data_IF_796657365736
#
_entry.id   IF_796657365736
#
_cell.length_a   1.000
_cell.length_b   1.000
_cell.length_c   1.000
_cell.angle_alpha   90.00
_cell.angle_beta   90.00
_cell.angle_gamma   90.00
#
_symmetry.space_group_name_H-M   'P 1'
#
loop_
_entity.id
_entity.type
_entity.pdbx_description
1 polymer ?
#
# COMPACT_ATOMS: atom_id res chain seq x y z
N UNK A 1 15.54 -46.95 -32.85
CA UNK A 1 14.33 -46.20 -32.42
C UNK A 1 14.59 -45.45 -31.99
N UNK A 2 14.89 -43.25 -32.04
CA UNK A 2 15.33 -42.91 -30.97
C UNK A 2 14.40 -41.69 -30.84
N UNK A 3 14.00 -41.51 -29.84
CA UNK A 3 12.91 -40.72 -29.15
C UNK A 3 13.93 -39.36 -28.95
N UNK A 4 13.21 -38.80 -30.06
CA UNK A 4 13.37 -37.03 -29.66
C UNK A 4 12.84 -36.19 -28.47
N UNK A 5 13.16 -35.69 -27.55
CA UNK A 5 12.85 -34.44 -27.02
C UNK A 5 12.63 -33.39 -27.76
N UNK A 6 11.40 -32.98 -28.11
CA UNK A 6 11.28 -31.70 -28.03
C UNK A 6 10.80 -30.52 -26.78
N UNK A 7 12.60 -29.94 -26.59
CA UNK A 7 11.94 -28.51 -25.36
C UNK A 7 10.80 -28.16 -26.53
N UNK A 8 10.40 -27.18 -25.80
CA UNK A 8 9.49 -26.05 -25.97
C UNK A 8 10.08 -24.90 -25.16
N UNK A 9 10.48 -23.93 -26.51
CA UNK A 9 10.73 -22.58 -26.11
C UNK A 9 9.54 -21.93 -26.02
N UNK A 10 9.80 -21.15 -24.80
CA UNK A 10 8.55 -19.86 -24.33
C UNK A 10 8.72 -18.66 -25.06
N UNK A 11 7.87 -18.65 -26.48
CA UNK A 11 8.13 -17.37 -26.85
C UNK A 11 7.49 -16.22 -25.89
N UNK A 12 8.70 -15.05 -26.17
CA UNK A 12 8.73 -14.00 -25.23
C UNK A 12 7.75 -12.49 -26.26
N UNK A 13 6.65 -12.34 -25.73
CA UNK A 13 5.93 -11.38 -26.90
C UNK A 13 6.89 -10.27 -27.02
N UNK A 14 7.01 -9.81 -28.26
CA UNK A 14 7.66 -8.35 -28.49
C UNK A 14 6.63 -7.15 -28.38
N UNK A 15 7.32 -5.77 -28.13
CA UNK A 15 7.07 -4.94 -27.47
C UNK A 15 5.56 -4.73 -28.43
N UNK A 16 5.39 -4.89 -29.95
CA UNK A 16 4.40 -4.31 -30.93
C UNK A 16 3.50 -5.24 -30.63
N UNK A 17 3.46 -6.22 -29.69
CA UNK A 17 2.23 -7.02 -29.56
C UNK A 17 1.44 -6.67 -28.05
N UNK A 18 1.61 -5.68 -27.68
CA UNK A 18 1.22 -5.22 -25.99
C UNK A 18 0.51 -3.80 -27.12
N UNK A 19 1.44 -3.35 -27.79
CA UNK A 19 0.47 -1.91 -28.30
C UNK A 19 -1.01 -2.32 -28.83
N UNK A 20 -0.75 -3.88 -29.26
CA UNK A 20 -2.03 -4.39 -30.41
C UNK A 20 -3.13 -4.46 -29.39
N UNK A 21 -2.68 -5.27 -28.06
CA UNK A 21 -3.49 -5.26 -26.99
C UNK A 21 -4.66 -4.02 -26.29
N UNK A 22 -3.50 -3.22 -25.82
CA UNK A 22 -4.33 -1.58 -26.02
C UNK A 22 -5.16 -0.95 -26.78
N UNK A 23 -4.64 -1.12 -28.06
CA UNK A 23 -5.59 -0.22 -28.92
C UNK A 23 -6.81 -1.21 -29.27
N UNK A 24 -7.10 -2.49 -28.79
CA UNK A 24 -8.37 -3.37 -29.08
C UNK A 24 -9.32 -3.04 -27.70
N UNK A 25 -8.60 -2.86 -27.11
CA UNK A 25 -9.58 -2.42 -25.79
C UNK A 25 -10.50 -1.43 -25.42
N UNK A 26 -10.29 -0.48 -26.83
CA UNK A 26 -11.59 0.52 -27.54
C UNK A 26 -12.74 0.24 -28.25
N UNK A 27 -12.96 -1.48 -28.83
CA UNK A 27 -13.95 -1.42 -29.89
C UNK A 27 -14.30 -2.50 -28.59
N UNK A 28 -16.34 -2.54 -28.17
CA UNK A 28 -16.75 -3.37 -28.11
C UNK A 28 -17.29 -3.79 -28.79
N UNK A 29 -16.94 -5.42 -29.44
CA UNK A 29 -17.64 -6.34 -30.25
C UNK A 29 -17.76 -7.83 -29.29
N UNK A 30 -18.46 -8.59 -28.93
CA UNK A 30 -18.64 -9.87 -27.99
C UNK A 30 -17.52 -10.78 -29.17
N UNK A 31 -17.11 -11.38 -28.31
CA UNK A 31 -16.91 -12.93 -28.57
C UNK A 31 -16.28 -13.22 -27.55
N UNK A 32 -17.07 -14.36 -26.76
CA UNK A 32 -16.99 -14.80 -25.98
C UNK A 32 -16.80 -16.65 -26.25
N UNK A 33 -15.62 -16.88 -25.62
CA UNK A 33 -14.89 -18.20 -25.29
C UNK A 33 -13.34 -18.22 -26.75
N UNK A 34 -12.50 -17.89 -25.50
CA UNK A 34 -11.69 -18.84 -26.01
C UNK A 34 -10.22 -17.62 -25.65
N UNK A 35 -10.37 -17.18 -23.99
CA UNK A 35 -8.83 -16.69 -23.87
C UNK A 35 -8.45 -17.51 -22.50
N UNK A 36 -8.64 -18.25 -22.20
CA UNK A 36 -8.86 -18.76 -20.53
C UNK A 36 -6.94 -19.22 -20.31
N UNK A 37 -5.77 -19.00 -21.34
CA UNK A 37 -4.76 -18.93 -21.17
C UNK A 37 -3.48 -17.89 -22.01
N UNK A 38 -4.14 -16.85 -21.81
CA UNK A 38 -3.12 -16.09 -21.65
C UNK A 38 -2.39 -15.19 -20.60
N UNK A 39 -0.78 -15.93 -20.37
CA UNK A 39 -0.08 -14.92 -19.45
C UNK A 39 0.01 -14.03 -18.92
N UNK A 40 -0.34 -13.29 -17.65
CA UNK A 40 -0.27 -12.05 -17.53
C UNK A 40 1.23 -11.50 -17.54
N UNK A 41 1.46 -10.94 -19.18
CA UNK A 41 2.84 -10.77 -19.41
C UNK A 41 3.08 -9.83 -20.25
N UNK A 42 2.42 -8.62 -19.75
CA UNK A 42 2.94 -7.08 -20.60
C UNK A 42 2.86 -6.13 -19.21
N UNK A 43 3.84 -6.76 -18.36
CA UNK A 43 4.78 -5.89 -17.37
C UNK A 43 5.85 -5.75 -17.97
N UNK A 44 6.15 -4.25 -18.65
CA UNK A 44 7.47 -4.22 -19.31
C UNK A 44 8.58 -4.07 -17.35
N UNK A 45 9.05 -5.04 -17.45
CA UNK A 45 9.92 -5.19 -16.42
C UNK A 45 11.06 -4.36 -16.68
N UNK A 46 11.59 -3.44 -15.80
CA UNK A 46 12.67 -2.54 -15.87
C UNK A 46 13.29 -2.34 -14.04
N UNK A 47 12.45 -3.28 -13.45
CA UNK A 47 13.04 -3.97 -12.27
C UNK A 47 14.19 -4.82 -13.02
N UNK A 48 15.68 -4.56 -13.02
CA UNK A 48 16.77 -5.08 -13.59
C UNK A 48 17.03 -6.39 -12.33
N UNK A 49 16.00 -7.00 -11.36
CA UNK A 49 16.19 -8.11 -10.75
C UNK A 49 16.19 -9.15 -10.61
N UNK A 50 15.42 -9.62 -12.14
CA UNK A 50 15.34 -10.92 -12.48
C UNK A 50 14.28 -11.55 -11.66
N UNK A 51 13.57 -10.67 -10.55
CA UNK A 51 12.60 -11.68 -9.18
C UNK A 51 11.39 -12.38 -10.42
N UNK A 52 11.49 -13.49 -9.89
CA UNK A 52 9.75 -14.13 -10.87
C UNK A 52 9.15 -14.03 -9.22
N UNK A 53 7.96 -12.95 -9.53
CA UNK A 53 7.10 -12.73 -8.58
C UNK A 53 6.19 -13.77 -7.60
N UNK A 54 5.84 -14.66 -7.11
CA UNK A 54 5.21 -16.06 -6.63
C UNK A 54 3.61 -15.30 -7.06
N UNK A 55 2.78 -16.17 -7.54
CA UNK A 55 1.09 -15.81 -8.11
C UNK A 55 0.64 -16.61 -7.36
N UNK A 56 0.11 -15.94 -6.01
CA UNK A 56 -1.41 -16.76 -5.04
C UNK A 56 -2.52 -16.73 -5.98
N UNK A 57 -2.77 -15.91 -6.88
CA UNK A 57 -4.12 -16.13 -7.62
C UNK A 57 -4.58 -17.27 -7.96
N UNK A 58 -4.24 -18.79 -7.91
CA UNK A 58 -4.90 -20.04 -7.83
C UNK A 58 -5.15 -20.63 -6.74
N UNK A 59 -4.82 -20.04 -5.37
CA UNK A 59 -5.14 -20.07 -4.04
C UNK A 59 -6.74 -20.09 -3.81
N UNK A 60 -6.97 -20.47 -3.46
CA UNK A 60 -8.80 -19.82 -2.44
C UNK A 60 -7.99 -19.59 -0.92
N UNK A 61 -9.21 -18.43 -0.96
CA UNK A 61 -9.13 -17.78 0.09
C UNK A 61 -9.51 -18.49 1.78
N UNK A 62 -8.34 -18.35 2.54
CA UNK A 62 -8.20 -19.44 3.79
C UNK A 62 -7.97 -18.55 5.07
N UNK A 63 -8.61 -18.02 5.87
CA UNK A 63 -8.52 -17.53 6.96
C UNK A 63 -8.93 -18.33 8.23
N UNK A 64 -9.25 -19.31 8.16
CA UNK A 64 -9.52 -20.31 9.03
C UNK A 64 -8.34 -21.23 9.80
N UNK A 65 -7.67 -20.84 10.09
CA UNK A 65 -6.04 -21.74 10.22
C UNK A 65 -6.40 -22.58 11.99
N UNK A 66 -7.62 -21.80 12.46
CA UNK A 66 -7.69 -22.15 14.20
C UNK A 66 -6.53 -21.41 14.83
N UNK A 67 -5.91 -20.34 14.52
CA UNK A 67 -5.02 -19.31 15.03
C UNK A 67 -5.72 -18.68 16.23
N UNK A 68 -7.18 -18.34 15.53
CA UNK A 68 -7.64 -16.99 16.12
C UNK A 68 -8.69 -16.98 17.20
N UNK A 69 -8.69 -16.95 18.27
CA UNK A 69 -8.98 -17.75 19.84
C UNK A 69 -9.41 -16.08 20.08
N UNK A 70 -10.90 -16.65 20.58
CA UNK A 70 -11.54 -15.14 21.21
C UNK A 70 -11.32 -15.56 22.60
N UNK A 71 -10.85 -14.80 23.18
CA UNK A 71 -10.65 -14.97 24.65
C UNK A 71 -11.78 -13.84 25.77
N UNK A 72 -12.78 -14.15 25.73
CA UNK A 72 -13.95 -13.43 26.74
C UNK A 72 -13.70 -13.19 27.82
N UNK A 73 -14.26 -12.71 28.49
CA UNK A 73 -13.94 -12.61 29.67
C UNK A 73 -14.72 -13.69 30.36
N UNK A 74 -13.40 -14.36 30.58
CA UNK A 74 -13.23 -15.81 31.80
C UNK A 74 -13.89 -16.78 31.56
N UNK A 75 -13.81 -17.20 29.89
CA UNK A 75 -13.68 -18.20 29.32
C UNK A 75 -13.06 -19.05 28.31
N UNK A 76 -12.33 -20.05 28.20
CA UNK A 76 -11.68 -20.67 27.19
C UNK A 76 -11.73 -20.24 25.84
N UNK A 77 -10.67 -19.56 25.41
CA UNK A 77 -10.91 -19.25 24.07
C UNK A 77 -11.39 -20.19 22.96
N UNK A 78 -12.47 -19.56 22.28
CA UNK A 78 -13.57 -20.05 21.33
C UNK A 78 -12.87 -19.95 19.95
N UNK A 79 -12.23 -20.93 19.28
CA UNK A 79 -11.72 -20.89 18.01
C UNK A 79 -12.93 -19.81 17.17
N UNK A 80 -12.19 -18.70 16.40
CA UNK A 80 -13.34 -17.66 15.63
C UNK A 80 -13.30 -18.38 13.69
N UNK A 81 -13.48 -18.57 13.32
CA UNK A 81 -13.28 -18.83 12.01
C UNK A 81 -13.89 -17.19 11.40
N UNK A 82 -13.32 -16.65 10.18
CA UNK A 82 -13.14 -15.58 9.96
C UNK A 82 -14.08 -16.26 8.22
N UNK A 83 -15.01 -15.66 7.91
CA UNK A 83 -16.06 -16.00 6.49
C UNK A 83 -14.85 -15.18 5.59
N UNK A 84 -14.82 -15.41 3.97
CA UNK A 84 -14.04 -14.84 3.11
C UNK A 84 -14.94 -14.93 1.88
N UNK A 85 -15.25 -13.74 1.71
CA UNK A 85 -16.30 -13.82 -0.03
C UNK A 85 -15.84 -12.95 -1.21
N UNK A 86 -15.89 -13.10 -2.11
CA UNK A 86 -16.14 -12.27 -3.49
C UNK A 86 -16.93 -10.98 -3.06
N UNK A 87 -16.41 -9.86 -2.68
CA UNK A 87 -17.30 -8.54 -2.01
C UNK A 87 -17.85 -7.82 -3.91
N UNK A 88 -16.50 -7.68 -4.58
CA UNK A 88 -16.40 -6.77 -6.39
C UNK A 88 -15.34 -8.11 -7.35
N UNK A 89 -15.97 -8.32 -8.37
CA UNK A 89 -15.49 -8.88 -9.36
C UNK A 89 -14.62 -7.18 -10.14
N UNK A 90 -13.57 -7.23 -10.03
CA UNK A 90 -12.72 -5.57 -10.82
C UNK A 90 -12.15 -5.98 -11.59
N UNK A 91 -11.51 -5.22 -12.63
CA UNK A 91 -11.02 -4.91 -13.73
C UNK A 91 -9.74 -4.60 -13.90
N UNK A 92 -9.60 -3.74 -12.75
CA UNK A 92 -8.29 -3.37 -12.81
C UNK A 92 -7.80 -3.23 -11.24
N UNK A 93 -6.34 -2.47 -10.33
CA UNK A 93 -6.14 -2.98 -9.24
C UNK A 93 -6.31 -1.95 -8.09
N UNK A 94 -7.37 -2.29 -7.64
CA UNK A 94 -7.84 -1.51 -6.22
C UNK A 94 -7.41 -1.89 -5.03
N UNK A 95 -6.43 -0.83 -4.34
CA UNK A 95 -5.76 -0.11 -3.08
C UNK A 95 -6.17 0.17 -2.26
N UNK A 96 -7.37 0.56 -1.88
CA UNK A 96 -8.01 1.81 -0.80
C UNK A 96 -9.02 1.61 -0.35
N UNK A 97 -10.10 2.05 -0.12
CA UNK A 97 -11.29 2.15 0.49
C UNK A 97 -11.52 3.31 1.19
N UNK A 98 -12.71 4.04 1.32
CA UNK A 98 -13.01 4.90 2.36
C UNK A 98 -14.52 5.18 2.18
N UNK A 99 -15.05 5.61 3.74
CA UNK A 99 -16.41 5.80 3.74
C UNK A 99 -16.53 7.06 3.32
N UNK A 100 -17.28 7.67 2.72
CA UNK A 100 -18.14 8.70 2.35
C UNK A 100 -18.40 9.55 3.11
N UNK A 101 -18.16 10.87 3.67
CA UNK A 101 -18.90 11.00 5.43
C UNK A 101 -20.32 12.09 5.09
N UNK A 102 -20.37 11.97 3.24
CA UNK A 102 -21.74 12.70 3.33
C UNK A 102 -22.89 11.60 2.82
N UNK A 103 -22.59 10.26 2.81
CA UNK A 103 -23.92 9.74 2.12
C UNK A 103 -23.83 8.45 2.89
N UNK A 104 -22.37 8.04 3.02
CA UNK A 104 -22.02 6.61 3.91
C UNK A 104 -21.71 5.54 2.54
N UNK A 105 -21.81 6.16 1.31
CA UNK A 105 -21.26 5.21 0.57
C UNK A 105 -19.84 5.29 0.69
N UNK A 106 -19.53 3.76 0.14
CA UNK A 106 -18.07 2.67 0.04
C UNK A 106 -17.52 3.67 -1.19
N UNK A 107 -16.30 4.49 -0.98
CA UNK A 107 -15.43 4.87 -2.03
C UNK A 107 -14.23 3.78 -2.42
N UNK A 108 -14.13 3.39 -3.52
CA UNK A 108 -12.97 2.34 -3.64
C UNK A 108 -12.04 3.18 -4.86
N UNK A 109 -10.50 3.23 -4.60
CA UNK A 109 -9.20 3.72 -5.46
C UNK A 109 -8.88 2.89 -5.81
N UNK A 110 -8.65 3.06 -7.35
CA UNK A 110 -7.78 2.27 -8.21
C UNK A 110 -6.81 3.25 -8.59
N UNK A 111 -5.39 2.23 -8.66
CA UNK A 111 -4.10 2.62 -9.33
C UNK A 111 -4.13 3.48 -10.06
N UNK A 112 -4.55 3.36 -11.14
CA UNK A 112 -4.82 3.69 -12.67
C UNK A 112 -5.83 5.01 -12.84
N UNK A 113 -6.09 5.51 -11.28
CA UNK A 113 -6.78 6.94 -11.55
C UNK A 113 -8.10 6.96 -11.19
N UNK A 114 -8.97 5.55 -10.98
CA UNK A 114 -10.31 5.82 -11.12
C UNK A 114 -10.63 5.81 -9.51
N UNK A 115 -12.01 6.53 -9.20
CA UNK A 115 -12.60 6.21 -7.61
C UNK A 115 -13.91 5.95 -8.14
N UNK A 116 -14.78 5.02 -7.52
CA UNK A 116 -16.40 4.54 -7.60
C UNK A 116 -16.73 4.18 -6.28
N UNK A 117 -17.63 4.87 -6.44
CA UNK A 117 -18.65 4.57 -5.17
C UNK A 117 -19.61 3.34 -5.50
N UNK A 118 -19.92 2.60 -4.05
CA UNK A 118 -20.59 1.44 -4.03
C UNK A 118 -21.80 2.22 -2.63
N UNK A 119 -22.81 2.16 -3.57
CA UNK A 119 -24.23 2.60 -2.48
C UNK A 119 -25.03 1.03 -1.45
N UNK A 120 -23.98 0.06 -1.97
CA UNK A 120 -24.75 -1.69 -1.17
C UNK A 120 -25.30 -2.12 -2.11
N UNK A 121 -25.82 -1.70 -3.75
CA UNK A 121 -26.45 -2.59 -4.82
C UNK A 121 -25.70 -1.91 -5.95
N UNK A 122 -25.24 -0.43 -6.30
CA UNK A 122 -24.33 -0.24 -7.84
C UNK A 122 -22.89 0.03 -7.22
N UNK A 123 -22.28 0.21 -8.26
CA UNK A 123 -20.73 0.76 -8.17
C UNK A 123 -20.85 1.76 -9.27
N UNK A 124 -20.67 2.98 -9.04
CA UNK A 124 -20.74 4.03 -10.13
C UNK A 124 -19.37 5.12 -10.07
N UNK A 125 -19.07 5.15 -11.54
CA UNK A 125 -18.02 6.41 -11.60
C UNK A 125 -18.18 7.25 -10.69
N UNK A 126 -17.22 8.16 -9.81
CA UNK A 126 -16.73 9.18 -8.88
C UNK A 126 -15.92 9.92 -9.70
N UNK A 127 -14.91 10.11 -10.00
CA UNK A 127 -13.93 10.07 -10.77
C UNK A 127 -13.19 9.08 -11.80
N UNK A 128 -12.69 10.28 -12.95
CA UNK A 128 -11.73 9.62 -13.55
C UNK A 128 -10.05 10.71 -13.91
N UNK A 129 -9.64 10.08 -13.30
CA UNK A 129 -8.32 10.66 -13.31
C UNK A 129 -6.99 9.88 -13.96
N UNK A 130 -7.59 8.78 -14.96
CA UNK A 130 -6.61 8.02 -15.58
C UNK A 130 -5.49 8.89 -16.60
N UNK A 131 -6.15 10.26 -17.33
CA UNK A 131 -5.91 11.16 -17.93
C UNK A 131 -4.08 11.73 -17.08
N UNK A 132 -4.44 11.90 -15.38
CA UNK A 132 -3.39 12.74 -14.67
C UNK A 132 -2.31 11.89 -13.90
N UNK A 133 -2.42 10.31 -14.26
CA UNK A 133 -1.88 9.41 -13.12
C UNK A 133 -0.79 8.68 -14.30
N UNK A 134 0.35 9.07 -13.77
CA UNK A 134 1.37 7.62 -15.01
C UNK A 134 0.94 6.31 -14.12
N UNK A 135 1.67 5.50 -14.93
CA UNK A 135 1.53 3.79 -14.82
C UNK A 135 2.48 3.34 -15.65
N UNK A 136 4.31 4.08 -15.59
CA UNK A 136 4.94 3.65 -15.94
C UNK A 136 5.63 2.72 -15.41
N UNK A 137 5.04 2.57 -13.94
CA UNK A 137 5.55 1.57 -13.16
C UNK A 137 4.73 1.35 -12.44
N UNK A 138 4.89 -0.46 -11.56
CA UNK A 138 3.58 -1.24 -10.99
C UNK A 138 3.40 -0.46 -9.89
N UNK A 139 4.48 0.60 -8.93
CA UNK A 139 4.24 1.12 -7.76
C UNK A 139 4.07 2.45 -8.34
N UNK A 140 3.35 3.59 -9.31
CA UNK A 140 2.85 4.35 -9.75
C UNK A 140 1.45 3.96 -9.59
N UNK A 141 0.58 5.81 -9.36
CA UNK A 141 -0.09 5.94 -10.15
C UNK A 141 -1.55 6.66 -8.98
N UNK A 142 -2.47 6.62 -8.71
CA UNK A 142 -3.10 7.12 -7.93
C UNK A 142 -2.87 6.38 -6.17
N UNK A 143 -1.92 6.93 -5.44
CA UNK A 143 -1.45 6.19 -4.48
C UNK A 143 -2.64 6.33 -3.04
N UNK A 144 -2.68 7.21 -2.47
CA UNK A 144 -3.42 7.95 -1.70
C UNK A 144 -4.78 8.93 -1.88
N UNK A 145 -5.78 8.80 -1.12
CA UNK A 145 -6.90 9.62 -0.91
C UNK A 145 -7.51 9.23 0.42
N UNK A 146 -7.85 10.94 0.62
CA UNK A 146 -8.63 11.11 1.83
C UNK A 146 -9.52 12.10 1.85
N UNK A 147 -10.54 12.67 2.77
CA UNK A 147 -11.39 13.75 3.08
C UNK A 147 -10.72 14.68 3.65
N UNK A 148 -11.01 15.66 3.85
CA UNK A 148 -10.52 16.38 4.84
C UNK A 148 -11.75 16.84 5.68
N UNK A 149 -11.72 17.80 7.06
CA UNK A 149 -12.63 18.15 7.69
C UNK A 149 -13.94 18.65 7.33
N UNK A 150 -13.70 18.91 5.91
CA UNK A 150 -14.99 19.67 5.44
C UNK A 150 -15.14 18.02 4.07
N UNK A 151 -15.99 17.44 4.00
CA UNK A 151 -16.54 16.15 3.25
C UNK A 151 -16.74 16.20 2.04
N UNK A 152 -16.84 17.65 1.43
CA UNK A 152 -16.66 18.15 0.13
C UNK A 152 -15.54 18.69 -0.53
N UNK A 153 -14.35 18.03 0.43
CA UNK A 153 -12.71 18.72 -0.24
C UNK A 153 -12.25 17.26 0.24
N UNK A 154 -11.46 16.43 -1.15
CA UNK A 154 -10.33 15.17 -0.59
C UNK A 154 -9.15 15.76 -1.28
N UNK A 155 -8.18 15.14 -0.28
CA UNK A 155 -6.87 15.51 -1.04
C UNK A 155 -6.83 13.66 -1.78
N UNK A 156 -5.31 14.09 -2.66
CA UNK A 156 -5.24 13.28 -3.76
C UNK A 156 -3.56 13.36 -3.73
N UNK A 157 -3.12 11.80 -3.70
CA UNK A 157 -1.70 11.37 -4.04
C UNK A 157 -1.57 10.66 -5.14
N UNK A 158 -0.83 11.26 -5.95
CA UNK A 158 -0.83 10.48 -7.60
C UNK A 158 0.48 10.65 -7.83
N UNK A 159 1.09 9.90 -9.28
CA UNK A 159 2.51 10.43 -9.50
C UNK A 159 1.70 10.53 -10.87
N UNK A 160 2.31 11.75 -10.76
CA UNK A 160 1.95 12.34 -12.08
C UNK A 160 2.77 11.79 -13.98
N UNK A 161 1.31 12.25 -14.75
CA UNK A 161 1.25 11.35 -15.65
C UNK A 161 2.50 11.86 -16.46
N UNK A 162 3.30 11.49 -17.78
CA UNK A 162 4.84 11.62 -17.87
C UNK A 162 5.33 10.63 -19.33
N UNK A 163 6.12 10.54 -19.84
CA UNK A 163 6.97 9.71 -20.72
C UNK A 163 6.97 8.33 -20.11
N UNK A 164 6.83 7.17 -20.31
CA UNK A 164 7.43 6.12 -19.57
C UNK A 164 9.07 5.81 -20.27
N UNK A 165 9.75 6.74 -21.30
CA UNK A 165 10.82 5.95 -21.54
C UNK A 165 11.67 7.28 -21.56
N UNK A 166 12.54 6.64 -21.08
CA UNK A 166 13.72 7.92 -20.57
C UNK A 166 14.33 8.11 -19.20
N UNK A 167 14.98 8.36 -18.88
CA UNK A 167 15.56 9.05 -17.79
C UNK A 167 14.74 10.01 -16.96
N UNK A 168 13.41 10.51 -17.29
CA UNK A 168 12.33 11.19 -17.05
C UNK A 168 11.51 10.78 -16.14
N UNK A 169 11.56 11.19 -14.80
CA UNK A 169 10.76 10.75 -13.64
C UNK A 169 9.54 11.53 -13.37
N UNK A 170 8.62 10.75 -13.31
CA UNK A 170 7.13 11.94 -12.28
C UNK A 170 6.99 12.04 -11.52
N UNK A 171 6.78 13.05 -11.17
CA UNK A 171 6.60 13.66 -9.63
C UNK A 171 5.82 13.15 -8.91
N UNK A 172 5.80 13.25 -7.59
CA UNK A 172 4.51 12.65 -6.72
C UNK A 172 4.46 13.74 -6.36
N UNK A 173 2.62 14.05 -6.38
CA UNK A 173 2.28 15.12 -6.57
C UNK A 173 0.96 14.72 -5.42
N UNK A 174 0.54 16.25 -4.42
CA UNK A 174 -0.19 16.25 -3.92
C UNK A 174 -1.16 17.44 -4.20
N UNK A 175 -2.30 17.23 -4.11
CA UNK A 175 -3.68 17.90 -4.85
C UNK A 175 -4.75 17.87 -4.13
N UNK A 176 -5.58 18.97 -3.61
CA UNK A 176 -6.73 18.70 -3.88
C UNK A 176 -7.89 18.60 -4.78
N UNK A 177 -8.88 18.39 -4.52
CA UNK A 177 -10.25 18.12 -5.50
C UNK A 177 -11.65 18.49 -4.64
N UNK A 178 -12.48 19.05 -5.55
CA UNK A 178 -13.89 19.42 -4.69
C UNK A 178 -14.63 18.16 -5.10
N UNK A 179 -15.43 17.53 -4.24
CA UNK A 179 -16.61 16.90 -4.58
C UNK A 179 -17.95 17.58 -4.34
N UNK A 180 -18.35 17.60 -5.99
CA UNK A 180 -19.72 18.29 -6.08
C UNK A 180 -20.91 17.78 -5.28
N UNK A 181 -21.57 19.01 -5.02
CA UNK A 181 -22.54 18.67 -3.74
C UNK A 181 -23.54 18.14 -4.46
N UNK A 182 -23.85 18.34 -5.56
CA UNK A 182 -25.26 18.16 -6.75
C UNK A 182 -25.22 16.25 -6.88
N UNK A 183 -23.70 15.85 -7.46
CA UNK A 183 -23.88 14.73 -8.28
C UNK A 183 -22.45 13.75 -7.39
N UNK A 184 -21.78 14.56 -6.00
CA UNK A 184 -20.84 13.77 -5.61
C UNK A 184 -19.42 12.94 -6.14
N UNK A 185 -19.35 13.66 -7.59
CA UNK A 185 -18.27 13.66 -8.54
C UNK A 185 -17.22 14.86 -8.45
N UNK A 186 -15.97 14.14 -8.80
CA UNK A 186 -14.59 15.05 -8.99
C UNK A 186 -14.42 15.29 -10.04
N UNK A 187 -14.16 16.43 -11.03
CA UNK A 187 -13.80 16.64 -11.88
C UNK A 187 -12.54 16.69 -12.25
N UNK A 188 -11.68 15.94 -13.33
CA UNK A 188 -10.46 16.00 -13.21
C UNK A 188 -9.80 17.57 -13.84
N UNK A 189 -11.02 18.22 -14.17
CA UNK A 189 -9.85 19.68 -14.55
C UNK A 189 -10.08 20.66 -13.68
N UNK A 190 -10.73 20.59 -12.39
CA UNK A 190 -10.87 21.22 -11.07
C UNK A 190 -10.02 20.80 -9.96
N UNK A 191 -8.83 20.10 -10.12
CA UNK A 191 -8.32 19.35 -9.23
C UNK A 191 -7.01 20.66 -9.08
N UNK A 192 -6.69 20.71 -7.86
CA UNK A 192 -5.80 21.92 -7.51
C UNK A 192 -4.54 21.11 -6.85
N UNK A 193 -3.29 21.44 -7.53
CA UNK A 193 -2.31 21.00 -7.21
C UNK A 193 -1.26 21.62 -6.00
N UNK A 194 -0.99 21.58 -4.81
CA UNK A 194 -0.53 21.91 -3.77
C UNK A 194 0.90 21.51 -3.76
N UNK A 195 1.51 20.65 -3.93
CA UNK A 195 2.91 20.17 -3.79
C UNK A 195 3.42 19.36 -5.11
N UNK A 196 4.25 19.06 -5.41
CA UNK A 196 5.20 18.32 -5.76
C UNK A 196 6.54 18.00 -5.72
N UNK A 197 6.78 16.72 -5.71
CA UNK A 197 8.08 16.09 -4.92
C UNK A 197 9.02 15.11 -5.51
N UNK A 198 10.50 15.55 -6.47
CA UNK A 198 10.63 14.95 -7.27
C UNK A 198 11.18 13.81 -7.21
N UNK A 199 10.60 12.72 -8.30
CA UNK A 199 11.47 10.87 -7.60
C UNK A 199 12.73 10.75 -8.66
N UNK A 200 13.75 10.14 -8.23
CA UNK A 200 14.96 10.16 -8.71
C UNK A 200 14.93 9.00 -9.47
N UNK A 201 13.72 7.92 -9.01
CA UNK A 201 13.51 6.93 -10.03
C UNK A 201 11.90 6.47 -9.88
N UNK A 202 11.29 5.51 -10.57
CA UNK A 202 9.82 5.30 -11.06
C UNK A 202 9.82 4.24 -9.63
N UNK A 203 10.16 3.94 -8.54
CA UNK A 203 10.10 2.77 -7.93
C UNK A 203 9.66 3.62 -6.18
N UNK A 204 9.58 3.07 -5.01
CA UNK A 204 9.55 3.41 -4.12
C UNK A 204 8.78 4.72 -4.04
N UNK A 205 7.44 5.03 -4.54
CA UNK A 205 6.61 5.98 -4.63
C UNK A 205 6.45 6.59 -2.65
N UNK A 206 5.28 5.68 -2.34
CA UNK A 206 4.76 5.48 -1.31
C UNK A 206 3.54 6.35 -1.72
N UNK A 207 3.57 7.30 -1.18
CA UNK A 207 2.07 8.16 -1.47
C UNK A 207 1.20 7.96 -1.14
N UNK A 208 0.73 7.40 0.26
CA UNK A 208 -0.64 7.33 0.92
C UNK A 208 -0.71 8.26 2.16
N UNK A 209 -2.22 8.67 2.24
CA UNK A 209 -2.46 10.13 3.01
C UNK A 209 -3.10 9.38 3.75
N UNK A 210 -2.72 9.71 5.19
CA UNK A 210 -3.94 9.76 6.00
C UNK A 210 -4.28 10.91 6.68
N UNK A 211 -5.85 11.35 7.19
CA UNK A 211 -6.10 12.02 7.95
C UNK A 211 -6.42 12.09 9.39
N UNK A 212 -5.04 12.53 9.77
CA UNK A 212 -4.54 12.47 11.60
C UNK A 212 -5.64 13.37 12.77
N UNK A 213 -6.64 13.72 11.94
CA UNK A 213 -7.66 14.53 12.84
C UNK A 213 -7.39 16.14 12.80
N UNK A 214 -7.93 16.81 13.27
CA UNK A 214 -8.08 18.10 13.78
C UNK A 214 -7.74 19.03 12.45
N UNK A 215 -7.69 19.04 11.07
CA UNK A 215 -6.92 19.31 10.28
C UNK A 215 -5.83 18.54 9.74
N UNK A 216 -5.41 18.18 10.24
CA UNK A 216 -4.09 17.32 9.89
C UNK A 216 -3.64 16.18 9.19
N UNK A 217 -2.48 16.15 8.27
CA UNK A 217 -2.92 15.35 7.57
C UNK A 217 -1.25 14.13 7.36
N UNK A 218 -0.96 13.49 7.41
CA UNK A 218 0.09 12.12 7.33
C UNK A 218 0.34 11.86 5.90
N UNK A 219 1.66 11.95 4.93
CA UNK A 219 1.65 11.42 3.82
C UNK A 219 3.28 10.59 3.78
N UNK A 220 3.23 9.25 3.35
CA UNK A 220 4.24 8.60 3.19
C UNK A 220 4.90 8.62 2.11
N UNK A 221 6.32 9.08 2.31
CA UNK A 221 7.14 9.61 0.79
C UNK A 221 8.10 8.21 0.84
N UNK A 222 8.48 7.55 -0.10
CA UNK A 222 9.44 6.53 -0.24
C UNK A 222 10.63 7.69 -0.30
N UNK A 223 12.11 6.58 -0.56
CA UNK A 223 13.43 7.10 -0.73
C UNK A 223 13.24 7.64 -1.81
N UNK A 224 12.76 7.64 -2.95
CA UNK A 224 13.18 7.67 -4.12
C UNK A 224 13.44 6.84 -4.97
N UNK A 225 13.96 5.63 -4.62
CA UNK A 225 13.69 4.54 -5.90
C UNK A 225 15.39 4.24 -5.98
N UNK A 226 15.34 2.93 -6.95
CA UNK A 226 16.61 2.33 -7.18
C UNK A 226 16.51 1.48 -5.88
N UNK A 227 17.92 0.58 -6.02
CA UNK A 227 18.47 -0.38 -5.02
C UNK A 227 19.98 0.54 -4.14
N UNK A 228 19.38 0.25 -2.84
CA UNK A 228 20.33 0.66 -1.44
C UNK A 228 20.54 2.11 -1.35
N UNK A 229 19.29 3.17 -1.92
CA UNK A 229 19.15 4.17 -0.87
C UNK A 229 20.55 4.93 -2.15
N UNK A 230 20.68 5.12 -3.47
CA UNK A 230 21.75 5.61 -3.77
C UNK A 230 22.11 7.38 -3.59
N UNK A 231 20.97 8.06 -3.56
CA UNK A 231 20.90 9.42 -3.20
C UNK A 231 20.95 9.72 -1.46
N UNK A 232 20.84 8.78 -0.89
CA UNK A 232 21.06 8.69 0.86
C UNK A 232 19.95 9.59 1.12
N UNK A 233 18.64 9.21 0.69
CA UNK A 233 17.51 10.14 1.11
C UNK A 233 16.84 9.60 2.65
N UNK A 234 17.23 8.71 2.15
CA UNK A 234 16.90 7.85 3.90
C UNK A 234 17.21 8.52 4.83
N UNK A 235 18.46 8.72 5.26
CA UNK A 235 19.35 9.47 5.75
C UNK A 235 19.49 10.94 6.31
N UNK A 236 18.92 11.47 5.39
CA UNK A 236 18.78 12.99 5.25
C UNK A 236 17.74 13.87 5.11
N UNK A 237 17.05 14.14 6.70
CA UNK A 237 15.95 14.79 7.28
C UNK A 237 15.87 16.32 6.47
N UNK A 238 16.56 16.34 5.73
CA UNK A 238 15.85 17.69 5.06
C UNK A 238 15.32 17.86 3.61
N UNK A 239 15.53 16.29 3.43
CA UNK A 239 14.62 16.39 2.39
C UNK A 239 13.04 15.77 2.23
N UNK A 240 12.28 15.22 1.54
CA UNK A 240 10.99 14.86 1.97
C UNK A 240 10.70 13.34 1.54
N UNK A 241 11.88 12.44 1.06
CA UNK A 241 11.78 11.54 0.35
C UNK A 241 12.64 10.47 1.59
N UNK A 242 11.88 9.43 1.79
CA UNK A 242 12.25 8.40 3.32
C UNK A 242 11.73 9.01 3.92
N UNK A 243 10.16 9.43 3.98
CA UNK A 243 9.75 10.01 5.35
C UNK A 243 8.36 9.81 5.37
N UNK A 244 7.34 10.33 6.61
CA UNK A 244 6.47 10.43 6.88
C UNK A 244 6.57 12.44 6.92
N UNK A 245 5.77 13.03 6.13
CA UNK A 245 5.29 14.12 6.11
C UNK A 245 4.51 14.54 7.44
N UNK A 246 4.08 15.32 8.16
CA UNK A 246 2.86 15.70 8.62
C UNK A 246 2.79 17.38 8.77
N UNK A 247 1.59 17.37 8.19
CA UNK A 247 1.10 19.12 7.47
C UNK A 247 -0.42 19.11 7.92
N UNK A 248 -0.10 20.46 8.23
CA UNK A 248 -1.83 21.04 7.76
C UNK A 248 -2.13 21.72 5.67
N UNK A 249 -3.16 22.40 5.96
CA UNK A 249 -3.52 23.05 5.08
C UNK A 249 -4.28 24.32 5.50
N UNK A 250 -3.44 25.42 5.33
CA UNK A 250 -4.04 27.07 5.63
C UNK A 250 -3.91 27.89 4.42
N UNK A 251 -5.28 28.38 4.15
CA UNK A 251 -5.25 28.94 2.99
C UNK A 251 -5.01 28.72 1.55
N UNK A 252 -4.74 27.34 1.42
CA UNK A 252 -4.57 26.48 0.42
C UNK A 252 -2.96 26.30 -0.06
N UNK A 253 -2.30 26.06 1.29
CA UNK A 253 -0.84 26.10 1.28
C UNK A 253 -0.38 24.75 2.34
N UNK A 254 0.11 24.02 2.30
CA UNK A 254 1.08 23.17 2.87
C UNK A 254 2.08 23.79 3.97
N UNK A 255 1.43 23.74 5.35
CA UNK A 255 1.75 23.71 6.56
C UNK A 255 2.30 23.15 7.71
N UNK A 256 3.77 22.92 7.69
CA UNK A 256 3.99 22.03 9.11
C UNK A 256 3.02 21.95 10.33
N UNK A 257 1.80 20.91 10.74
CA UNK A 257 1.34 20.43 11.59
C UNK A 257 1.91 20.66 13.10
N UNK A 258 3.16 20.81 13.50
CA UNK A 258 3.69 20.68 14.44
C UNK A 258 4.98 21.99 14.26
N UNK A 259 5.11 22.60 15.00
CA UNK A 259 5.22 23.95 14.99
C UNK A 259 7.06 23.16 15.69
N UNK A 260 8.28 23.47 14.56
CA UNK A 260 9.53 22.56 14.75
C UNK A 260 10.16 24.15 14.43
N UNK A 261 11.36 23.62 14.57
CA UNK A 261 12.91 24.81 14.04
C UNK A 261 13.49 23.59 13.09
N UNK A 262 13.49 22.30 13.24
CA UNK A 262 14.64 21.64 11.77
C UNK A 262 14.46 21.87 10.60
N UNK A 263 15.43 21.17 9.99
CA UNK A 263 16.09 22.13 8.69
C UNK A 263 14.30 22.45 7.84
N UNK A 264 13.53 21.29 8.25
CA UNK A 264 12.59 20.88 7.24
C UNK A 264 11.34 20.41 7.88
N UNK A 265 10.41 20.89 8.58
CA UNK A 265 9.33 21.53 9.65
C UNK A 265 8.27 20.30 9.09
N UNK A 266 8.47 20.09 8.00
CA UNK A 266 6.98 18.79 7.51
C UNK A 266 7.55 17.38 7.62
N UNK A 267 8.78 17.37 7.77
CA UNK A 267 9.25 15.84 7.85
C UNK A 267 9.05 15.41 9.42
N UNK A 268 8.01 14.94 9.95
CA UNK A 268 8.04 13.69 11.38
C UNK A 268 8.94 12.89 11.58
N UNK A 269 8.87 12.12 10.44
CA UNK A 269 9.58 10.33 10.55
C UNK A 269 10.93 10.25 9.47
N UNK A 270 11.76 10.02 9.31
CA UNK A 270 12.77 9.67 8.11
C UNK A 270 13.34 8.24 8.87
N UNK A 271 13.71 7.92 7.67
CA UNK A 271 14.81 6.59 7.81
C UNK A 271 13.70 5.62 6.80
N UNK A 272 13.05 5.95 5.79
CA UNK A 272 11.82 4.98 5.54
C UNK A 272 12.45 4.54 3.95
N UNK A 273 12.39 3.60 3.79
CA UNK A 273 12.29 2.74 2.32
C UNK A 273 11.16 2.97 1.43
N UNK A 274 10.13 2.50 1.67
CA UNK A 274 8.85 2.88 1.15
C UNK A 274 7.45 2.72 1.52
N UNK A 275 6.85 3.22 2.54
CA UNK A 275 6.09 3.65 3.48
C UNK A 275 4.80 3.08 2.92
N UNK A 276 4.45 1.97 2.53
CA UNK A 276 3.04 1.56 1.60
C UNK A 276 2.15 1.87 2.30
N UNK A 277 1.78 1.47 3.53
CA UNK A 277 0.90 1.44 4.30
C UNK A 277 0.98 2.47 5.54
N UNK A 278 0.26 3.04 6.20
CA UNK A 278 0.29 3.28 7.49
C UNK A 278 -1.53 3.58 8.33
N UNK A 279 -1.02 3.38 9.74
CA UNK A 279 -2.34 3.51 10.21
C UNK A 279 -2.21 4.36 11.95
N UNK A 280 -2.83 5.23 11.80
CA UNK A 280 -2.95 5.76 13.44
C UNK A 280 -3.91 5.42 14.66
N UNK A 281 -3.50 5.08 15.49
CA UNK A 281 -4.38 4.52 16.69
C UNK A 281 -5.01 5.97 17.60
N UNK A 282 -6.22 5.33 18.22
CA UNK A 282 -6.48 6.21 18.87
C UNK A 282 -6.00 7.09 20.10
N UNK A 283 -4.57 6.33 20.43
CA UNK A 283 -3.40 7.27 21.68
C UNK A 283 -2.49 7.76 20.83
N UNK A 284 -2.71 8.15 19.35
CA UNK A 284 -1.72 9.22 18.30
C UNK A 284 -0.46 8.16 18.63
N UNK A 285 -0.51 6.83 18.06
CA UNK A 285 0.74 5.89 17.42
C UNK A 285 0.51 5.73 16.20
N UNK A 286 1.83 5.82 15.27
CA UNK A 286 1.24 5.88 14.14
C UNK A 286 1.70 4.25 13.69
N UNK A 287 1.10 3.24 13.44
CA UNK A 287 1.19 2.08 12.72
C UNK A 287 1.98 2.17 11.12
N UNK A 288 3.22 1.75 10.71
CA UNK A 288 3.79 2.00 9.14
C UNK A 288 4.47 0.87 8.79
N UNK A 289 3.81 0.33 7.94
CA UNK A 289 4.55 -0.93 7.00
C UNK A 289 5.53 -0.40 6.04
N UNK A 290 6.47 -0.58 6.16
CA UNK A 290 8.01 -0.10 5.14
C UNK A 290 8.18 -1.25 4.66
N UNK A 291 8.35 -1.19 2.99
CA UNK A 291 8.83 -2.39 2.35
C UNK A 291 10.40 -2.24 2.50
N UNK A 292 11.16 -3.65 2.80
CA UNK A 292 12.73 -3.54 2.56
C UNK A 292 13.23 -4.07 1.45
N UNK A 293 14.54 -4.22 1.48
CA UNK A 293 15.09 -4.18 0.07
C UNK A 293 15.05 -5.98 -0.65
N UNK A 294 15.44 -6.60 0.27
CA UNK A 294 16.57 -7.89 -0.25
C UNK A 294 15.66 -8.81 1.11
N UNK A 295 15.98 -8.39 2.42
CA UNK A 295 15.90 -9.57 3.44
C UNK A 295 15.04 -9.50 4.25
N UNK A 296 14.58 -8.34 4.34
CA UNK A 296 13.20 -7.95 5.87
C UNK A 296 12.60 -6.77 5.33
N UNK A 297 11.31 -7.42 5.36
CA UNK A 297 9.96 -6.49 6.04
C UNK A 297 10.01 -5.87 7.51
N UNK A 298 9.49 -5.08 7.17
CA UNK A 298 8.74 -4.77 8.68
C UNK A 298 8.00 -3.40 9.03
N UNK A 299 7.46 -3.63 10.36
CA UNK A 299 6.40 -2.74 10.89
C UNK A 299 6.95 -2.11 12.15
N UNK A 300 6.73 -0.69 11.76
CA UNK A 300 7.15 0.60 12.89
C UNK A 300 5.94 1.22 13.50
N UNK A 301 6.47 1.39 14.76
CA UNK A 301 5.81 1.81 15.88
C UNK A 301 6.05 3.06 16.59
N UNK A 302 5.51 4.19 15.87
CA UNK A 302 5.90 5.56 16.42
C UNK A 302 5.04 6.38 16.78
N UNK A 303 5.15 7.56 17.90
CA UNK A 303 4.18 8.52 18.04
C UNK A 303 4.05 9.40 16.91
N UNK A 304 2.77 10.07 16.52
CA UNK A 304 3.01 11.41 16.07
C UNK A 304 3.20 12.62 16.44
N UNK A 305 3.83 12.59 17.88
CA UNK A 305 3.96 13.62 18.66
C UNK A 305 5.84 13.86 19.05
N UNK A 306 6.63 13.13 18.32
CA UNK A 306 7.90 12.96 18.46
C UNK A 306 8.16 12.19 16.87
N UNK A 307 9.51 13.44 16.39
CA UNK A 307 10.75 13.04 15.51
C UNK A 307 10.84 11.72 15.97
N UNK A 308 11.41 10.77 14.82
CA UNK A 308 12.11 9.33 14.93
C UNK A 308 12.98 9.01 13.22
N UNK A 309 13.67 8.93 13.74
CA UNK A 309 14.56 7.65 12.33
C UNK A 309 14.39 6.36 12.36
N UNK A 310 14.03 5.94 11.64
CA UNK A 310 13.66 4.06 10.90
C UNK A 310 14.62 3.72 10.98
N UNK A 311 15.62 4.15 10.11
CA UNK A 311 17.10 3.70 10.27
C UNK A 311 17.08 3.26 8.73
N UNK A 312 16.48 3.31 8.19
CA UNK A 312 16.81 3.14 6.44
C UNK A 312 17.81 4.10 5.56
N UNK A 313 18.59 4.13 4.97
CA UNK A 313 19.33 2.61 4.72
C UNK A 313 20.76 2.51 5.39
N UNK A 314 20.73 3.12 6.81
CA UNK A 314 21.46 2.21 7.81
C UNK A 314 21.56 0.61 8.28
N UNK A 315 20.21 0.34 7.83
CA UNK A 315 18.97 -0.48 8.84
C UNK A 315 17.98 -0.96 7.66
N UNK A 316 18.28 -2.40 7.54
CA UNK A 316 16.96 -3.20 7.16
C UNK A 316 16.27 -3.81 8.07
N UNK A 317 15.08 -3.77 8.89
CA UNK A 317 14.83 -4.37 9.93
C UNK A 317 15.44 -4.46 11.31
N UNK A 318 15.88 -4.99 11.90
CA UNK A 318 17.23 -5.00 13.09
C UNK A 318 18.25 -4.90 13.16
N UNK A 319 18.25 -4.87 11.10
CA UNK A 319 20.03 -5.35 10.81
C UNK A 319 20.34 -4.26 10.29
N UNK A 320 21.92 -4.71 10.52
CA UNK A 320 22.65 -3.81 9.59
C UNK A 320 22.47 -3.83 8.22
N UNK A 321 21.77 -2.41 7.15
CA UNK A 321 21.93 -3.11 5.78
C UNK A 321 23.46 -3.47 5.54
N UNK A 322 23.56 -3.94 4.33
CA UNK A 322 24.67 -4.66 3.36
C UNK A 322 24.37 -4.91 2.14
N UNK A 323 23.36 -3.92 1.50
CA UNK A 323 23.21 -4.22 0.37
C UNK A 323 22.96 -5.30 0.13
N UNK A 324 22.71 -6.51 -0.80
CA UNK A 324 22.29 -7.42 -1.45
C UNK A 324 22.53 -8.90 -0.39
N UNK A 325 23.53 -8.57 0.42
CA UNK A 325 23.63 -9.45 1.51
C UNK A 325 22.91 -9.58 2.80
N UNK A 326 21.87 -10.96 2.93
CA UNK A 326 21.15 -11.05 4.28
C UNK A 326 22.03 -11.12 5.44
N UNK A 327 22.63 -10.52 6.60
CA UNK A 327 23.18 -10.69 7.26
C UNK A 327 22.49 -11.45 8.25
N UNK A 328 22.71 -13.10 8.89
CA UNK A 328 22.00 -13.30 9.87
C UNK A 328 23.43 -12.64 10.88
N UNK A 329 24.26 -12.58 11.26
CA UNK A 329 24.82 -11.46 12.43
C UNK A 329 24.05 -10.59 12.84
N UNK A 330 23.57 -11.39 14.05
CA UNK A 330 23.54 -10.44 15.84
C UNK A 330 22.85 -9.47 15.42
N UNK A 331 21.30 -9.40 15.27
CA UNK A 331 20.16 -8.59 16.00
C UNK A 331 20.86 -8.01 16.82
N UNK A 332 20.34 -6.44 17.28
CA UNK A 332 21.08 -5.86 18.65
C UNK A 332 22.20 -4.89 18.32
N UNK A 333 22.46 -4.50 16.96
CA UNK A 333 22.98 -2.95 17.48
C UNK A 333 21.80 -2.17 17.38
N UNK A 334 21.63 -2.13 19.20
CA UNK A 334 20.57 -0.97 19.35
C UNK A 334 21.60 -0.17 19.57
N UNK A 335 21.34 0.79 18.49
CA UNK A 335 21.65 2.47 18.13
C UNK A 335 21.04 2.99 18.98
N UNK A 336 21.03 4.14 19.30
CA UNK A 336 20.21 4.81 20.27
C UNK A 336 19.36 5.63 19.27
N UNK A 337 20.37 6.15 18.35
CA UNK A 337 20.20 6.83 16.99
C UNK A 337 18.82 6.80 16.31
N UNK A 338 18.58 4.98 16.68
CA UNK A 338 17.19 4.64 15.42
C UNK A 338 16.26 4.01 16.45
N UNK A 339 14.92 4.05 15.95
CA UNK A 339 13.74 3.20 16.46
C UNK A 339 13.49 1.94 15.87
N UNK A 340 14.14 0.86 16.48
CA UNK A 340 13.71 -0.57 15.93
C UNK A 340 12.17 -0.46 15.91
N UNK A 341 12.13 -1.40 14.75
CA UNK A 341 10.16 -1.98 14.53
C UNK A 341 9.83 -2.86 15.39
N UNK A 342 8.79 -2.78 15.59
CA UNK A 342 8.17 -3.53 16.87
C UNK A 342 7.60 -5.04 15.92
N UNK A 343 8.16 -5.81 14.45
CA UNK A 343 8.10 -6.56 14.10
C UNK A 343 9.47 -6.65 12.70
N UNK A 344 10.12 -7.25 12.55
CA UNK A 344 10.56 -7.66 11.31
C UNK A 344 10.44 -9.08 10.76
N UNK A 345 9.92 -9.17 9.40
CA UNK A 345 10.16 -10.84 8.91
C UNK A 345 10.99 -11.15 7.50
N UNK A 346 11.25 -11.94 7.78
CA UNK A 346 12.51 -12.09 6.34
C UNK A 346 11.56 -12.23 4.89
N UNK A 347 12.52 -11.77 4.09
CA UNK A 347 11.80 -12.51 2.82
C UNK A 347 12.51 -14.20 2.64
N UNK A 348 11.21 -15.03 3.40
CA UNK A 348 11.52 -16.64 2.94
C UNK A 348 10.03 -17.11 2.90
N UNK A 349 10.05 -18.09 2.54
CA UNK A 349 8.60 -19.48 2.47
C UNK A 349 8.07 -18.28 1.15
N UNK A 350 8.32 -17.20 0.16
CA UNK A 350 7.61 -16.61 -0.65
C UNK A 350 7.30 -15.24 -0.23
N UNK A 351 7.43 -14.96 0.78
CA UNK A 351 7.48 -13.25 1.92
C UNK A 351 8.10 -12.39 0.70
N UNK A 352 7.65 -11.54 0.17
CA UNK A 352 8.56 -10.26 -0.59
C UNK A 352 8.35 -9.17 -0.21
N UNK A 353 7.21 -8.49 0.23
CA UNK A 353 6.28 -7.18 0.30
C UNK A 353 5.51 -7.31 1.27
N UNK A 354 5.94 -5.90 2.34
CA UNK A 354 5.01 -6.36 3.46
C UNK A 354 3.78 -4.85 3.03
N UNK A 355 2.74 -5.60 2.87
CA UNK A 355 1.36 -4.59 2.44
C UNK A 355 0.72 -4.13 3.94
N UNK A 356 0.80 -2.88 4.51
CA UNK A 356 0.15 -2.94 5.63
C UNK A 356 -0.80 -2.67 5.50
N UNK A 357 -1.75 -2.49 6.64
CA UNK A 357 -3.04 -2.88 7.06
C UNK A 357 -3.73 -1.93 8.11
N UNK A 358 -4.38 -1.99 9.13
CA UNK A 358 -5.03 -0.99 9.92
C UNK A 358 -4.64 -1.62 11.23
N UNK A 359 -4.60 -1.09 12.35
CA UNK A 359 -4.79 -0.73 13.29
C UNK A 359 -6.60 -1.21 13.80
N UNK A 360 -6.70 -2.38 14.35
CA UNK A 360 -8.12 -2.86 14.39
C UNK A 360 -8.79 -2.55 15.74
N UNK A 361 -9.84 -1.07 15.71
CA UNK A 361 -10.81 -0.69 16.77
C UNK A 361 -11.86 -0.84 16.01
N UNK A 362 -11.67 -1.35 14.41
CA UNK A 362 -13.55 -1.51 13.82
C UNK A 362 -13.45 -3.25 13.21
N UNK A 363 -13.85 -3.54 12.42
CA UNK A 363 -13.83 -4.62 12.11
C UNK A 363 -14.38 -5.99 12.53
N UNK A 364 -14.14 -6.94 11.75
CA UNK A 364 -14.65 -8.70 12.88
C UNK A 364 -13.81 -8.14 14.17
N UNK A 365 -14.51 -9.15 15.39
CA UNK A 365 -14.38 -8.53 16.33
C UNK A 365 -12.85 -9.71 17.05
N UNK A 366 -13.10 -11.00 16.10
CA UNK A 366 -11.78 -11.57 16.05
C UNK A 366 -10.23 -10.40 16.48
N UNK A 367 -10.28 -9.75 15.15
CA UNK A 367 -9.48 -8.91 14.64
C UNK A 367 -9.06 -8.04 15.37
N UNK A 368 -10.07 -7.76 16.29
CA UNK A 368 -9.76 -6.51 17.49
C UNK A 368 -8.09 -6.17 18.44
N UNK A 369 -8.24 -5.06 18.30
CA UNK A 369 -7.04 -4.66 19.29
C UNK A 369 -5.52 -5.36 19.13
N UNK A 370 -5.47 -5.07 17.78
CA UNK A 370 -4.30 -5.48 17.01
C UNK A 370 -4.04 -4.50 15.78
N UNK A 371 -2.54 -5.07 15.20
CA UNK A 371 -2.55 -4.74 13.97
C UNK A 371 -2.60 -5.55 12.83
N UNK A 372 -3.20 -5.28 12.15
CA UNK A 372 -3.73 -6.01 10.97
C UNK A 372 -2.50 -6.23 9.80
N UNK A 373 -1.71 -7.04 8.93
CA UNK A 373 -1.08 -6.54 7.91
C UNK A 373 -0.89 -7.74 6.97
N UNK A 374 -0.58 -7.81 5.64
CA UNK A 374 -0.41 -8.60 4.67
C UNK A 374 1.28 -8.67 4.25
N UNK A 375 1.32 -9.44 2.91
CA UNK A 375 2.30 -10.16 2.45
C UNK A 375 1.95 -9.98 0.51
N UNK A 376 2.46 -8.89 0.00
CA UNK A 376 1.69 -9.11 -1.26
C UNK A 376 2.42 -10.20 -2.60
N UNK A 377 3.10 -11.14 -2.03
CA UNK A 377 3.50 -12.05 -3.01
C UNK A 377 2.86 -13.28 -2.73
N UNK A 378 2.67 -13.35 -0.95
CA UNK A 378 2.21 -14.63 -0.64
C UNK A 378 0.66 -14.81 -0.60
N UNK A 379 0.02 -13.11 0.00
CA UNK A 379 -1.10 -13.12 0.43
C UNK A 379 -1.43 -13.51 1.66
N UNK A 380 -0.39 -13.78 2.26
CA UNK A 380 -0.73 -14.00 4.06
C UNK A 380 -0.86 -12.67 4.56
N UNK A 381 -1.60 -12.96 5.89
CA UNK A 381 -2.00 -11.89 6.60
C UNK A 381 -2.08 -12.62 7.87
N UNK A 382 -1.35 -11.52 8.51
CA UNK A 382 -1.39 -11.86 9.92
C UNK A 382 -1.93 -10.66 10.70
N UNK A 383 -1.76 -11.16 12.44
CA UNK A 383 -2.28 -10.09 13.44
C UNK A 383 -1.38 -9.89 14.32
N UNK A 384 -0.89 -8.63 14.33
CA UNK A 384 -0.03 -8.40 15.72
C UNK A 384 -0.48 -7.97 16.84
N UNK A 385 -0.75 -8.53 17.70
CA UNK A 385 -1.16 -8.40 19.23
C UNK A 385 0.10 -8.31 20.32
N UNK A 386 -0.18 -6.65 21.42
CA UNK A 386 0.51 -7.05 22.42
C UNK A 386 0.56 -8.35 23.53
N UNK A 387 1.39 -8.93 23.93
CA UNK A 387 1.09 -10.13 24.76
C UNK A 387 1.87 -9.82 25.97
N UNK A 388 1.17 -9.57 27.34
CA UNK A 388 1.17 -9.45 28.24
C UNK A 388 2.56 -10.02 29.44
N UNK A 389 2.33 -11.59 29.09
CA UNK A 389 3.08 -12.46 29.63
C UNK A 389 4.51 -11.91 29.36
N UNK A 390 4.80 -11.59 28.13
CA UNK A 390 6.17 -11.42 27.33
C UNK A 390 6.47 -10.22 27.23
N UNK A 391 5.38 -9.43 27.65
CA UNK A 391 5.50 -7.78 26.79
C UNK A 391 6.15 -7.54 25.56
N UNK A 392 5.80 -8.28 25.01
CA UNK A 392 6.09 -8.31 23.54
C UNK A 392 5.23 -7.90 22.44
N UNK A 393 5.22 -7.64 21.23
CA UNK A 393 4.64 -7.51 20.28
C UNK A 393 4.69 -9.29 19.12
N UNK A 394 3.18 -9.90 19.28
CA UNK A 394 3.54 -11.08 18.88
C UNK A 394 2.47 -11.76 17.55
N UNK A 395 3.40 -11.99 16.62
CA UNK A 395 2.37 -11.98 15.03
C UNK A 395 1.68 -13.20 14.82
N UNK A 396 0.49 -13.14 14.54
CA UNK A 396 -0.05 -15.13 14.51
C UNK A 396 -0.67 -14.51 12.58
N UNK A 397 0.10 -15.77 11.88
CA UNK A 397 -0.36 -15.96 10.25
C UNK A 397 -2.28 -16.27 10.69
N UNK A 398 -2.73 -15.89 9.75
CA UNK A 398 -4.56 -15.95 10.61
C UNK A 398 -4.99 -16.47 9.12
N UNK A 399 -3.99 -16.46 7.90
CA UNK A 399 -4.47 -17.50 6.52
C UNK A 399 -3.64 -16.69 5.35
N UNK A 400 -4.07 -17.16 4.21
CA UNK A 400 -4.26 -16.59 3.17
C UNK A 400 -5.25 -16.26 2.72
N UNK A 401 -5.32 -14.97 1.73
CA UNK A 401 -6.06 -14.28 0.86
C UNK A 401 -6.24 -14.89 -0.61
N UNK A 402 -5.45 -15.87 -0.98
CA UNK A 402 -5.98 -17.11 -2.53
C UNK A 402 -4.99 -15.39 -3.46
N UNK A 403 -4.63 -14.21 -3.51
CA UNK A 403 -4.12 -13.42 -4.17
C UNK A 403 -3.09 -12.42 -3.57
N UNK A 404 -2.53 -11.80 -4.52
CA UNK A 404 -1.50 -10.84 -4.06
C UNK A 404 -2.53 -9.76 -3.62
N UNK A 405 -2.04 -9.33 -2.58
CA UNK A 405 -2.78 -8.31 -1.87
C UNK A 405 -2.14 -6.47 -1.83
N UNK A 406 -2.45 -5.57 -2.18
CA UNK A 406 -2.17 -4.78 -2.32
C UNK A 406 -2.53 -3.77 -1.51
N UNK A 407 -3.85 -3.79 -0.73
CA UNK A 407 -4.26 -2.83 0.41
C UNK A 407 -5.53 -3.95 0.83
N UNK A 408 -5.58 -2.84 1.95
CA UNK A 408 -7.05 -3.52 2.89
C UNK A 408 -7.73 -2.07 3.18
N UNK A 409 -9.11 -2.31 3.24
CA UNK A 409 -10.48 -1.07 3.67
C UNK A 409 -11.24 -1.56 4.77
N UNK A 410 -11.85 -0.42 5.35
CA UNK A 410 -12.94 -0.95 6.17
C UNK A 410 -14.06 -0.46 4.60
N UNK A 411 -15.28 -1.80 5.06
CA UNK A 411 -16.39 -1.85 4.16
C UNK A 411 -17.46 -0.88 4.68
N UNK A 412 -18.71 -1.05 4.50
CA UNK A 412 -19.80 0.18 5.18
C UNK A 412 -20.39 -0.68 6.17
N UNK A 413 -20.12 -1.81 6.72
CA UNK A 413 -20.89 -2.65 7.88
C UNK A 413 -19.82 -2.96 8.71
N UNK A 414 -18.52 -2.44 9.17
CA UNK A 414 -17.60 -2.93 9.90
C UNK A 414 -17.06 -3.90 9.34
N UNK A 415 -17.03 -4.48 7.90
CA UNK A 415 -16.12 -5.34 7.17
C UNK A 415 -14.77 -5.04 7.09
N UNK A 416 -13.51 -6.12 6.94
CA UNK A 416 -12.96 -5.89 6.47
C UNK A 416 -12.53 -6.53 4.74
N UNK A 417 -12.09 -5.34 3.73
CA UNK A 417 -11.87 -5.60 2.92
C UNK A 417 -10.26 -5.82 2.40
N UNK A 418 -10.03 -6.57 1.46
CA UNK A 418 -8.55 -7.39 0.61
C UNK A 418 -9.04 -6.94 -0.47
N UNK A 419 -7.92 -5.96 -0.56
CA UNK A 419 -8.04 -5.95 -2.28
C UNK A 419 -6.68 -6.40 -3.08
N UNK A 420 -6.95 -7.28 -3.88
CA UNK A 420 -5.81 -7.75 -4.70
C UNK A 420 -5.52 -7.11 -6.24
N UNK A 421 -4.49 -7.41 -6.27
CA UNK A 421 -3.12 -6.71 -7.62
C UNK A 421 -4.37 -7.05 -9.35
N UNK A 422 -4.82 -8.16 -9.12
CA UNK A 422 -5.59 -8.61 -10.11
C UNK A 422 -7.19 -8.33 -10.17
N UNK A 423 -7.60 -7.27 -9.21
CA UNK A 423 -9.03 -6.62 -8.92
C UNK A 423 -9.38 -7.15 -8.15
N UNK A 424 -10.11 -8.31 -7.75
CA UNK A 424 -11.25 -8.74 -6.46
C UNK A 424 -10.98 -8.00 -5.46
N UNK A 425 -12.28 -7.52 -5.12
CA UNK A 425 -12.17 -7.32 -3.72
C UNK A 425 -12.70 -8.43 -3.02
N UNK A 426 -12.08 -9.29 -1.90
CA UNK A 426 -12.79 -9.82 -0.78
C UNK A 426 -12.90 -8.69 0.41
N UNK A 427 -14.11 -9.76 0.92
CA UNK A 427 -14.71 -9.02 2.12
C UNK A 427 -14.57 -10.01 3.05
N UNK A 428 -14.14 -9.56 4.95
CA UNK A 428 -13.76 -10.54 5.73
C UNK A 428 -14.86 -9.82 6.42
N UNK A 429 -15.75 -10.71 7.42
CA UNK A 429 -16.60 -11.03 8.48
C UNK A 429 -16.26 -12.12 9.49
#
# INVERSE_FOLDING_TARGET
MVQRSQTYQAFKPTSLECDLVQYMKGFQIAIVLLLSSLPIGCISDDSDDGFDWPDPSGNECNLDNGALQYLGEGELGVSVSLDCDLFIEGFDTPHHSLINPSNGDLWIVYLSGFIKSWDGDNLEDVADLSSLVSRCHMEQGLLGLTFTDDPHIVLLSYVEDGACEGENQSDLVLSYAIVGEDNGKIDAGDITVLKRIEQPYRNHNGGFLLHAGDGSFLWGIGDGGSANDPESNGQDNSTELGTILFFKLENGEVVPAINDSSENPLVLHHGLRNPWRFDLDSEGMLWIADVGQNCWEEVNLVSIHEKANLGWAEREGYHAFEGASCSEADHNVSDANYVDPVLAYPHQNGNCSITGGYWMDWGPEALRDGYLFGDFCTGAIWLLKWSDEGAVWEETLIGHSGGMIVGFGEGTEEELLIFHWTGEILRIS
#
